data_IF_739832677709
#
_entry.id   IF_739832677709
#
_cell.length_a   1.000
_cell.length_b   1.000
_cell.length_c   1.000
_cell.angle_alpha   90.00
_cell.angle_beta   90.00
_cell.angle_gamma   90.00
#
_symmetry.space_group_name_H-M   'P 1'
#
loop_
_entity.id
_entity.type
_entity.pdbx_description
1 polymer ?
#
# COMPACT_ATOMS: atom_id res chain seq x y z
N UNK A 1 6.86 -15.81 -37.51
CA UNK A 1 6.22 -15.33 -36.37
C UNK A 1 6.75 -13.70 -35.76
N UNK A 2 5.99 -13.24 -35.93
CA UNK A 2 6.53 -11.58 -35.14
C UNK A 2 5.90 -11.64 -34.27
N UNK A 3 6.90 -11.94 -32.84
CA UNK A 3 6.53 -11.04 -31.66
C UNK A 3 6.30 -9.73 -31.65
N UNK A 4 4.93 -9.37 -31.62
CA UNK A 4 4.42 -7.94 -31.44
C UNK A 4 5.03 -7.74 -29.63
N UNK A 5 6.07 -6.90 -29.43
CA UNK A 5 6.60 -6.47 -28.17
C UNK A 5 5.80 -5.02 -27.96
N UNK A 6 5.03 -5.32 -27.70
CA UNK A 6 4.15 -3.94 -27.08
C UNK A 6 5.51 -3.24 -25.88
N UNK A 7 5.10 -2.10 -25.55
CA UNK A 7 5.58 -1.34 -24.69
C UNK A 7 5.14 -2.35 -23.25
N UNK A 8 5.74 -2.96 -22.54
CA UNK A 8 5.13 -3.25 -21.52
C UNK A 8 4.17 -2.03 -20.39
N UNK A 9 3.47 -2.97 -20.07
CA UNK A 9 2.63 -1.92 -19.03
C UNK A 9 3.48 -1.22 -18.02
N UNK A 10 2.96 0.18 -17.58
CA UNK A 10 3.56 0.53 -16.58
C UNK A 10 3.84 0.32 -15.38
N UNK A 11 2.77 -0.85 -14.87
CA UNK A 11 2.86 -2.05 -13.58
C UNK A 11 3.94 -3.02 -14.23
N UNK A 12 3.99 -3.65 -15.08
CA UNK A 12 5.21 -4.86 -15.47
C UNK A 12 6.73 -3.74 -15.32
N UNK A 13 6.61 -2.55 -15.73
CA UNK A 13 8.03 -2.07 -15.74
C UNK A 13 8.67 -1.41 -14.34
N UNK A 14 7.56 -1.30 -13.45
CA UNK A 14 8.04 -1.36 -12.14
C UNK A 14 8.11 -2.42 -11.19
N UNK A 15 7.17 -3.38 -11.95
CA UNK A 15 7.28 -4.83 -11.19
C UNK A 15 9.09 -5.27 -11.38
N UNK A 16 9.19 -5.26 -12.67
CA UNK A 16 10.62 -5.65 -13.20
C UNK A 16 12.02 -5.14 -12.40
N UNK A 17 11.50 -3.62 -12.24
CA UNK A 17 12.59 -2.81 -11.19
C UNK A 17 13.00 -3.36 -10.26
N UNK A 18 11.56 -3.31 -9.37
CA UNK A 18 11.42 -3.93 -8.25
C UNK A 18 12.17 -5.17 -7.64
N UNK A 19 11.99 -5.99 -9.13
CA UNK A 19 12.59 -7.24 -9.23
C UNK A 19 13.93 -7.63 -9.06
N UNK A 20 14.40 -6.64 -9.71
CA UNK A 20 16.04 -6.47 -10.39
C UNK A 20 17.15 -5.71 -8.89
N UNK A 21 16.12 -5.25 -8.49
CA UNK A 21 16.58 -4.18 -7.29
C UNK A 21 16.62 -5.33 -6.14
N UNK A 22 15.62 -5.90 -5.83
CA UNK A 22 15.82 -6.89 -5.00
C UNK A 22 17.01 -7.84 -5.39
N UNK A 23 16.93 -8.84 -6.64
CA UNK A 23 18.16 -9.37 -6.82
C UNK A 23 19.67 -8.71 -6.97
N UNK A 24 19.83 -7.76 -7.00
CA UNK A 24 21.11 -6.71 -6.74
C UNK A 24 20.89 -6.69 -5.31
N UNK A 25 20.17 -6.44 -4.08
CA UNK A 25 20.32 -6.29 -3.11
C UNK A 25 20.93 -8.01 -2.36
N UNK A 26 19.81 -9.03 -2.65
CA UNK A 26 20.50 -10.41 -2.42
C UNK A 26 22.01 -11.01 -3.00
N UNK A 27 22.52 -10.23 -3.86
CA UNK A 27 23.41 -10.70 -4.50
C UNK A 27 24.93 -9.85 -3.82
N UNK A 28 24.53 -8.61 -3.31
CA UNK A 28 25.23 -7.96 -2.66
C UNK A 28 25.64 -8.35 -0.95
N UNK A 29 24.85 -9.51 -0.06
CA UNK A 29 24.91 -10.25 1.05
C UNK A 29 26.06 -10.87 1.09
N UNK A 30 26.46 -11.27 2.25
CA UNK A 30 27.41 -12.05 2.90
C UNK A 30 27.40 -13.10 3.17
N UNK A 31 26.88 -14.38 2.66
CA UNK A 31 27.23 -14.72 1.62
C UNK A 31 26.21 -14.32 0.64
N UNK A 32 26.46 -14.45 -0.54
CA UNK A 32 25.69 -13.80 -1.82
C UNK A 32 24.34 -15.15 -1.45
N UNK A 33 23.08 -14.74 -1.66
CA UNK A 33 21.88 -15.32 -1.45
C UNK A 33 21.47 -15.76 -3.31
N UNK A 34 21.37 -16.62 -3.25
CA UNK A 34 20.31 -16.52 -5.20
C UNK A 34 18.79 -16.69 -4.67
N UNK A 35 18.11 -16.23 -5.35
CA UNK A 35 16.14 -15.49 -5.10
C UNK A 35 15.60 -17.06 -4.99
N UNK A 36 16.47 -18.39 -5.16
CA UNK A 36 15.83 -19.30 -4.98
C UNK A 36 15.93 -19.82 -3.71
N UNK A 37 16.98 -19.06 -2.78
CA UNK A 37 17.77 -19.62 -1.40
C UNK A 37 16.99 -18.21 -0.70
N UNK A 38 16.35 -17.40 -1.49
CA UNK A 38 15.78 -16.35 -0.32
C UNK A 38 14.95 -16.78 0.75
N UNK A 39 15.10 -16.27 1.88
CA UNK A 39 13.71 -16.84 2.96
C UNK A 39 13.31 -15.56 3.46
N UNK A 40 11.93 -15.27 4.29
CA UNK A 40 11.40 -14.24 5.10
C UNK A 40 12.40 -13.05 5.77
N UNK A 41 13.33 -13.60 5.81
CA UNK A 41 14.38 -12.52 6.67
C UNK A 41 15.17 -11.49 5.47
N UNK A 42 15.57 -12.74 4.28
CA UNK A 42 15.89 -11.59 3.55
C UNK A 42 14.97 -10.23 3.03
N UNK A 43 14.04 -10.79 2.57
CA UNK A 43 12.68 -9.51 3.00
C UNK A 43 12.70 -8.81 3.28
N UNK A 44 12.91 -8.84 4.78
CA UNK A 44 12.41 -8.07 6.55
C UNK A 44 13.82 -7.23 6.10
N UNK A 45 15.18 -7.83 5.98
CA UNK A 45 16.44 -7.10 5.30
C UNK A 45 16.20 -5.86 4.57
N UNK A 46 15.74 -6.20 3.28
CA UNK A 46 15.58 -5.35 1.86
C UNK A 46 14.69 -4.42 2.47
N UNK A 47 13.41 -4.61 2.88
CA UNK A 47 12.41 -3.80 3.34
C UNK A 47 13.10 -2.88 4.52
N UNK A 48 13.99 -2.91 5.62
CA UNK A 48 14.71 -2.27 6.19
C UNK A 48 15.69 -1.32 5.30
N UNK A 49 16.28 -1.51 4.39
CA UNK A 49 17.34 -1.50 3.68
C UNK A 49 16.67 0.00 2.87
N UNK A 50 15.37 -0.02 2.38
CA UNK A 50 14.93 0.59 1.81
C UNK A 50 14.14 1.79 2.70
N UNK A 51 14.52 1.68 3.87
CA UNK A 51 14.28 2.83 4.75
C UNK A 51 15.21 4.04 4.51
N UNK A 52 16.58 3.57 4.30
CA UNK A 52 17.49 4.70 3.97
C UNK A 52 17.40 5.63 2.77
N UNK A 53 16.06 5.65 1.43
CA UNK A 53 15.43 5.93 1.03
C UNK A 53 14.38 6.46 1.27
N UNK A 54 14.16 6.55 2.30
CA UNK A 54 12.46 6.58 2.74
C UNK A 54 12.66 8.81 2.56
N UNK A 55 11.36 8.89 2.72
CA UNK A 55 10.93 10.22 2.49
C UNK A 55 9.99 10.82 3.96
N UNK A 56 9.31 9.38 4.45
CA UNK A 56 8.54 9.62 5.36
C UNK A 56 9.43 9.74 7.16
N UNK A 57 8.96 11.08 7.37
CA UNK A 57 9.24 10.82 8.62
C UNK A 57 8.41 10.16 9.69
N UNK A 58 8.88 9.26 10.68
CA UNK A 58 8.39 8.10 11.48
C UNK A 58 8.75 8.60 13.09
N UNK A 59 8.11 9.00 13.57
CA UNK A 59 8.15 10.09 15.07
C UNK A 59 8.35 8.43 15.93
N UNK A 60 9.17 8.11 16.94
CA UNK A 60 9.35 6.97 17.76
C UNK A 60 9.13 7.50 18.97
N UNK A 61 9.00 6.48 19.86
CA UNK A 61 7.94 6.79 20.93
C UNK A 61 8.06 7.22 21.94
N UNK A 62 9.59 8.37 21.94
CA UNK A 62 9.68 9.08 23.04
C UNK A 62 10.19 10.50 22.22
N UNK A 63 9.57 10.34 20.89
CA UNK A 63 9.92 11.65 20.12
C UNK A 63 8.91 12.63 20.84
N UNK A 64 8.91 14.24 21.12
CA UNK A 64 8.43 14.79 21.99
C UNK A 64 7.24 15.60 20.79
N UNK A 65 7.00 14.64 19.31
CA UNK A 65 6.29 15.16 17.83
C UNK A 65 5.02 13.67 18.00
N UNK A 66 5.58 13.19 18.98
CA UNK A 66 4.74 11.53 18.56
C UNK A 66 3.28 11.57 18.91
N UNK A 67 2.65 11.37 17.46
CA UNK A 67 1.35 11.88 17.70
C UNK A 67 0.11 12.79 17.04
N UNK A 68 1.84 13.68 16.42
CA UNK A 68 1.30 14.72 15.86
C UNK A 68 1.48 15.05 15.00
N UNK A 69 0.04 15.56 13.80
CA UNK A 69 0.11 15.80 12.63
C UNK A 69 1.27 16.62 11.82
N UNK A 70 1.41 17.26 12.29
CA UNK A 70 2.30 18.91 12.40
C UNK A 70 2.94 19.31 12.92
N UNK A 71 4.00 18.84 12.93
CA UNK A 71 5.52 19.51 14.20
C UNK A 71 5.90 20.72 13.71
N UNK A 72 5.65 21.16 14.74
CA UNK A 72 6.27 22.99 14.76
C UNK A 72 7.84 22.95 13.82
N UNK A 73 8.29 21.90 14.53
CA UNK A 73 9.97 21.93 15.01
C UNK A 73 10.77 20.54 14.08
N UNK A 74 11.68 21.05 13.92
CA UNK A 74 12.43 19.55 13.37
C UNK A 74 12.66 18.38 14.29
N UNK A 75 12.49 17.47 13.74
CA UNK A 75 13.24 16.49 15.09
C UNK A 75 14.00 15.53 14.32
N UNK A 76 14.97 14.77 15.41
CA UNK A 76 16.42 14.14 14.79
C UNK A 76 15.86 12.59 14.61
N UNK A 77 13.95 12.28 14.46
CA UNK A 77 13.48 10.70 13.83
C UNK A 77 13.82 10.52 12.83
N UNK A 78 13.93 9.33 12.38
CA UNK A 78 14.41 8.30 11.22
C UNK A 78 13.37 8.74 10.32
N UNK A 79 13.93 9.11 8.66
CA UNK A 79 13.00 8.81 7.76
C UNK A 79 13.30 7.28 7.06
N UNK A 80 11.45 6.86 6.66
CA UNK A 80 12.01 5.52 6.09
C UNK A 80 10.62 6.14 5.29
N UNK A 81 10.37 4.24 4.69
CA UNK A 81 9.23 4.43 3.54
C UNK A 81 7.94 4.48 4.07
N UNK A 82 7.31 4.89 3.79
CA UNK A 82 5.70 4.83 3.82
C UNK A 82 5.16 3.81 3.68
N UNK A 83 4.33 2.95 4.74
CA UNK A 83 3.44 1.53 5.06
C UNK A 83 3.13 1.17 3.24
N UNK A 84 1.98 2.33 2.69
CA UNK A 84 1.65 2.06 1.39
C UNK A 84 2.61 1.49 0.38
N UNK A 85 3.86 2.05 0.13
CA UNK A 85 4.79 2.53 -0.45
C UNK A 85 5.51 0.52 -0.36
N UNK A 86 5.53 0.26 0.53
CA UNK A 86 6.21 -0.96 1.09
C UNK A 86 4.96 -2.22 0.72
N UNK A 87 3.74 -2.02 1.75
CA UNK A 87 3.20 -3.11 0.79
C UNK A 87 2.48 -3.19 -0.84
N UNK A 88 2.40 -1.90 -1.24
CA UNK A 88 2.58 -2.16 -2.71
C UNK A 88 3.67 -3.04 -3.41
N UNK A 89 4.76 -3.07 -3.04
CA UNK A 89 6.06 -3.17 -3.40
C UNK A 89 5.95 -4.83 -2.93
N UNK A 90 5.53 -5.02 -1.92
CA UNK A 90 5.49 -6.81 -1.94
C UNK A 90 4.79 -7.56 -2.39
N UNK A 91 3.83 -6.41 -3.17
CA UNK A 91 2.86 -7.25 -3.50
C UNK A 91 2.89 -7.40 -5.00
N UNK A 92 3.98 -6.57 -5.81
CA UNK A 92 4.58 -6.80 -7.04
C UNK A 92 5.58 -7.62 -6.45
N UNK A 93 6.50 -7.72 -6.22
CA UNK A 93 7.67 -9.34 -5.72
C UNK A 93 6.68 -9.86 -5.61
N UNK A 94 6.01 -10.68 -4.58
CA UNK A 94 5.22 -11.84 -5.19
C UNK A 94 4.73 -12.21 -6.42
N UNK A 95 3.82 -11.26 -7.10
CA UNK A 95 3.68 -11.60 -8.58
C UNK A 95 5.03 -11.93 -9.40
N UNK A 96 6.17 -10.96 -8.86
CA UNK A 96 7.46 -10.99 -9.78
C UNK A 96 7.66 -12.80 -9.44
N UNK A 97 8.35 -13.09 -8.25
CA UNK A 97 8.30 -14.39 -7.78
C UNK A 97 7.45 -15.39 -8.42
N UNK A 98 6.28 -15.11 -8.55
CA UNK A 98 5.66 -16.62 -9.54
C UNK A 98 6.13 -16.67 -11.59
N UNK A 99 5.71 -15.09 -11.19
CA UNK A 99 6.26 -15.26 -12.70
C UNK A 99 7.82 -15.83 -12.90
N UNK A 100 8.62 -15.91 -11.82
CA UNK A 100 10.11 -16.21 -12.50
C UNK A 100 9.87 -18.01 -11.88
N UNK A 101 8.94 -18.70 -11.47
CA UNK A 101 8.65 -20.02 -11.35
C UNK A 101 8.61 -20.42 -10.21
N UNK A 102 8.28 -19.61 -9.40
CA UNK A 102 7.80 -19.69 -7.23
C UNK A 102 6.38 -20.24 -7.38
N UNK A 103 6.44 -21.02 -6.80
CA UNK A 103 5.18 -21.55 -6.17
C UNK A 103 4.65 -20.15 -4.88
N UNK A 104 2.98 -20.18 -5.09
CA UNK A 104 2.73 -19.23 -3.94
C UNK A 104 2.84 -20.26 -2.96
N UNK A 105 2.92 -21.14 -2.58
CA UNK A 105 3.34 -21.52 -1.11
C UNK A 105 4.24 -21.69 -0.70
N UNK A 106 5.05 -21.73 -1.44
CA UNK A 106 6.56 -21.16 -0.80
C UNK A 106 7.53 -20.20 -1.12
N UNK A 107 6.37 -19.20 -1.07
CA UNK A 107 7.00 -17.79 -1.36
C UNK A 107 6.95 -16.85 -0.16
N UNK A 108 8.75 -16.32 -0.10
CA UNK A 108 8.97 -15.85 0.76
C UNK A 108 8.18 -14.48 1.22
N UNK A 109 8.11 -13.74 0.31
CA UNK A 109 6.85 -12.62 0.26
C UNK A 109 5.82 -12.77 0.89
N UNK A 110 4.89 -13.83 1.03
CA UNK A 110 3.65 -14.12 1.71
C UNK A 110 3.71 -14.85 3.11
N UNK A 111 5.02 -14.79 3.43
CA UNK A 111 5.38 -15.53 4.87
C UNK A 111 4.25 -14.66 5.52
N UNK A 112 4.33 -15.13 7.10
CA UNK A 112 3.75 -14.65 8.10
C UNK A 112 3.94 -13.48 8.81
N UNK A 113 6.31 -13.60 8.99
CA UNK A 113 6.93 -12.57 9.60
C UNK A 113 6.65 -11.08 8.75
N UNK A 114 6.55 -11.43 7.28
CA UNK A 114 6.38 -10.05 6.32
C UNK A 114 4.92 -9.12 6.40
N UNK A 115 3.61 -10.11 6.40
CA UNK A 115 2.59 -9.62 6.94
C UNK A 115 2.49 -8.79 8.64
N UNK A 116 3.30 -9.12 9.26
CA UNK A 116 3.22 -9.16 10.47
C UNK A 116 4.33 -7.73 10.96
N UNK A 117 5.27 -7.35 10.24
CA UNK A 117 6.40 -6.35 9.75
C UNK A 117 5.38 -5.34 9.52
N UNK A 118 4.37 -5.50 8.61
CA UNK A 118 3.58 -4.60 7.36
C UNK A 118 2.98 -4.17 8.31
N UNK A 119 2.15 -5.16 9.26
CA UNK A 119 0.83 -4.33 10.21
C UNK A 119 1.88 -3.32 11.26
N UNK A 120 3.00 -4.36 11.74
CA UNK A 120 3.75 -3.07 13.10
C UNK A 120 3.92 -1.72 12.21
N UNK A 121 4.65 -1.86 10.91
CA UNK A 121 4.59 -0.33 10.15
C UNK A 121 3.65 0.43 10.04
N UNK A 122 2.62 0.13 9.76
CA UNK A 122 1.60 0.55 9.74
C UNK A 122 1.06 0.70 10.92
N UNK A 123 0.48 0.52 11.62
CA UNK A 123 0.39 0.46 13.04
C UNK A 123 1.16 2.02 13.62
N UNK A 124 2.82 1.42 13.90
CA UNK A 124 3.63 3.13 14.07
C UNK A 124 3.33 4.34 13.48
N UNK A 125 3.95 4.01 11.96
CA UNK A 125 3.14 4.88 10.92
C UNK A 125 1.81 6.15 11.03
N UNK A 126 0.63 5.04 11.80
CA UNK A 126 -0.30 5.98 12.12
C UNK A 126 -0.61 6.20 13.02
N UNK A 127 0.23 6.04 14.72
CA UNK A 127 0.12 6.35 16.05
C UNK A 127 1.20 7.66 16.06
N UNK A 128 2.32 7.71 15.20
CA UNK A 128 3.00 9.00 14.71
C UNK A 128 3.17 10.12 14.37
N UNK A 129 1.95 10.07 13.28
CA UNK A 129 1.17 11.13 12.49
C UNK A 129 -0.02 11.32 13.52
N UNK A 130 -0.22 10.99 14.09
CA UNK A 130 -1.35 11.20 15.02
C UNK A 130 -2.89 11.61 14.80
N UNK A 131 -3.23 11.10 13.70
CA UNK A 131 -4.59 10.91 12.77
C UNK A 131 -5.28 10.41 13.76
N UNK A 132 -6.32 11.17 14.32
CA UNK A 132 -7.82 10.00 15.32
C UNK A 132 -8.20 9.24 14.14
N UNK A 133 -8.45 8.37 14.77
CA UNK A 133 -9.27 6.80 14.51
C UNK A 133 -10.36 7.16 14.40
N UNK A 134 -11.19 8.32 13.31
CA UNK A 134 -12.51 8.17 13.07
C UNK A 134 -12.60 7.09 12.35
N UNK A 135 -13.27 5.89 13.23
CA UNK A 135 -13.90 5.05 11.67
C UNK A 135 -14.54 5.64 11.04
N UNK A 136 -14.54 6.10 9.68
CA UNK A 136 -15.59 6.20 8.41
C UNK A 136 -15.98 4.94 8.02
N UNK A 137 -17.03 4.69 9.53
CA UNK A 137 -18.06 3.67 8.71
C UNK A 137 -18.43 4.30 7.21
N UNK A 138 -18.31 3.88 6.56
CA UNK A 138 -18.39 3.73 5.25
C UNK A 138 -20.15 3.44 5.22
N UNK A 139 -21.00 4.36 5.61
CA UNK A 139 -22.41 3.71 4.92
C UNK A 139 -22.76 3.67 3.31
N UNK A 140 -22.95 2.27 3.03
CA UNK A 140 -23.32 1.89 1.74
C UNK A 140 -24.77 2.78 1.94
N UNK A 141 -24.62 3.59 1.57
CA UNK A 141 -25.82 3.63 -0.12
C UNK A 141 -26.00 3.66 -1.71
N UNK A 142 -26.50 2.85 -1.42
CA UNK A 142 -27.26 1.88 -2.66
C UNK A 142 -28.06 3.21 -3.33
N UNK A 143 -27.67 3.69 -3.47
CA UNK A 143 -28.83 4.83 -4.32
C UNK A 143 -28.86 4.20 -5.90
N UNK A 144 -29.56 3.60 -6.71
CA UNK A 144 -30.08 3.08 -7.94
C UNK A 144 -31.02 4.25 -8.03
N UNK A 145 -30.88 5.00 -9.26
CA UNK A 145 -31.96 5.97 -9.72
C UNK A 145 -32.07 5.70 -10.82
N UNK A 146 -33.41 4.63 -11.61
CA UNK A 146 -33.84 4.73 -12.19
C UNK A 146 -35.51 5.17 -12.18
N UNK A 147 -35.68 6.25 -13.57
CA UNK A 147 -37.22 6.23 -14.03
C UNK A 147 -37.83 7.08 -13.53
N UNK A 148 -38.23 8.49 -14.45
CA UNK A 148 -39.29 8.75 -15.39
C UNK A 148 -40.47 9.57 -14.51
N UNK A 149 -39.68 11.07 -14.86
CA UNK A 149 -40.81 11.90 -14.80
C UNK A 149 -41.95 11.82 -15.87
N UNK A 150 -43.29 11.32 -15.45
CA UNK A 150 -44.35 11.43 -16.38
C UNK A 150 -45.77 12.42 -15.52
N UNK A 151 -46.15 13.71 -16.20
CA UNK A 151 -47.21 14.56 -15.79
C UNK A 151 -48.68 13.56 -15.71
N UNK A 152 -49.49 14.25 -15.21
CA UNK A 152 -50.37 14.66 -14.77
C UNK A 152 -51.38 15.37 -14.10
N UNK A 153 -51.46 16.72 -14.33
CA UNK A 153 -52.25 17.49 -13.54
C UNK A 153 -53.27 17.88 -14.32
N UNK A 154 -54.75 17.07 -13.28
CA UNK A 154 -55.99 17.19 -13.29
C UNK A 154 -57.30 16.63 -12.16
N UNK A 155 -57.63 17.84 -11.44
CA UNK A 155 -58.87 17.64 -10.82
C UNK A 155 -59.09 19.10 -10.07
N UNK A 156 -59.11 20.34 -10.05
CA UNK A 156 -60.53 20.94 -10.15
C UNK A 156 -61.27 20.77 -8.55
N UNK A 157 -61.52 21.71 -8.09
CA UNK A 157 -62.81 22.19 -7.33
C UNK A 157 -63.07 23.47 -6.55
N UNK A 158 -62.92 24.20 -6.76
CA UNK A 158 -64.46 25.37 -6.34
C UNK A 158 -64.07 26.24 -5.27
N UNK A 159 -64.17 27.29 -5.02
CA UNK A 159 -64.75 28.19 -4.37
C UNK A 159 -65.79 27.79 -3.29
N UNK A 160 -66.66 28.61 -2.15
CA UNK A 160 -66.83 29.80 -1.97
C UNK A 160 -66.97 30.59 -0.60
N UNK A 161 -66.77 31.93 -0.82
CA UNK A 161 -67.52 32.89 0.23
C UNK A 161 -67.10 32.61 1.75
N UNK A 162 -66.45 33.87 2.20
CA UNK A 162 -67.20 35.34 2.50
C UNK A 162 -66.85 36.16 2.57
#
# INVERSE_FOLDING_TARGET
MSSSGGTPSRYESQKRRDWNTFGQFLNNQQPSVSVSECTSSHVLDFMRYLDQFGKTKVHLDGCIFYGQPEPPAPCACPLRQAWGSLDALIGRLRAAYEENGGSPETNPFASGAIRSYLREVKESQVKARGIPYKKIKKKKDIGFKDDDELDDESTSSSMPAF
#
